data_IF_208254519841
#
_entry.id   IF_208254519841
#
_cell.length_a   1.000
_cell.length_b   1.000
_cell.length_c   1.000
_cell.angle_alpha   90.00
_cell.angle_beta   90.00
_cell.angle_gamma   90.00
#
_symmetry.space_group_name_H-M   'P 1'
#
loop_
_entity.id
_entity.type
_entity.pdbx_description
1 polymer ?
#
# COMPACT_ATOMS: atom_id res chain seq x y z
N UNK A 1 -25.76 -11.06 -28.11
CA UNK A 1 -25.83 -12.02 -27.60
C UNK A 1 -23.95 -12.09 -27.81
N UNK A 2 -23.48 -12.62 -26.70
CA UNK A 2 -21.67 -12.57 -26.66
C UNK A 2 -21.16 -11.89 -27.70
N UNK A 3 -20.09 -10.93 -26.85
CA UNK A 3 -18.42 -10.14 -27.50
C UNK A 3 -18.03 -11.60 -26.47
N UNK A 4 -16.79 -12.27 -27.55
CA UNK A 4 -15.85 -12.80 -27.80
C UNK A 4 -14.51 -12.27 -27.63
N UNK A 5 -13.98 -12.11 -26.41
CA UNK A 5 -12.83 -11.31 -26.45
C UNK A 5 -11.57 -12.36 -27.51
N UNK A 6 -10.91 -11.40 -28.02
CA UNK A 6 -9.83 -12.26 -28.96
C UNK A 6 -8.18 -11.35 -28.72
N UNK A 7 -7.34 -12.43 -27.87
CA UNK A 7 -6.04 -11.88 -27.65
C UNK A 7 -5.37 -11.97 -29.13
N UNK A 8 -4.29 -10.78 -29.28
CA UNK A 8 -3.81 -10.81 -30.02
C UNK A 8 -2.02 -10.96 -29.56
N UNK A 9 -1.03 -11.71 -30.15
CA UNK A 9 -0.02 -11.97 -29.81
C UNK A 9 0.48 -11.69 -31.65
N UNK A 10 1.28 -10.59 -31.57
CA UNK A 10 2.88 -10.36 -32.87
C UNK A 10 2.78 -12.05 -33.29
N UNK A 11 2.72 -12.10 -34.30
CA UNK A 11 4.11 -12.14 -35.89
C UNK A 11 4.07 -12.35 -37.04
N UNK A 12 4.34 -12.31 -38.17
CA UNK A 12 5.36 -12.79 -39.29
C UNK A 12 4.68 -13.66 -40.17
N UNK A 13 4.62 -12.96 -41.61
CA UNK A 13 4.93 -13.81 -43.12
C UNK A 13 4.13 -14.84 -43.61
N UNK A 14 3.66 -14.44 -44.46
CA UNK A 14 3.72 -15.37 -46.24
C UNK A 14 2.28 -15.75 -46.54
N UNK A 15 2.16 -15.57 -47.72
CA UNK A 15 1.65 -15.66 -49.25
C UNK A 15 0.31 -16.81 -49.11
N UNK A 16 -0.80 -15.97 -49.97
CA UNK A 16 -0.81 -17.05 -51.34
C UNK A 16 -2.38 -17.98 -51.39
N UNK A 17 -3.29 -16.94 -52.23
CA UNK A 17 -4.17 -17.35 -53.21
C UNK A 17 -5.02 -18.53 -52.29
N UNK A 18 -6.43 -17.88 -52.35
CA UNK A 18 -7.50 -18.82 -53.23
C UNK A 18 -8.84 -18.07 -53.09
N UNK A 19 -9.73 -17.99 -53.81
CA UNK A 19 -11.39 -18.22 -54.51
C UNK A 19 -11.64 -18.75 -53.49
N UNK A 20 -13.32 -18.21 -53.34
CA UNK A 20 -14.52 -19.33 -53.38
C UNK A 20 -16.12 -18.42 -52.67
N UNK A 21 -16.62 -18.42 -53.49
CA UNK A 21 -17.98 -18.14 -53.44
C UNK A 21 -18.96 -18.90 -52.56
N UNK A 22 -19.86 -18.48 -51.70
CA UNK A 22 -20.93 -18.69 -51.79
C UNK A 22 -22.14 -17.56 -50.75
N UNK A 23 -23.45 -18.06 -51.90
CA UNK A 23 -24.24 -16.85 -51.80
C UNK A 23 -25.66 -17.72 -50.67
N UNK A 24 -26.25 -16.25 -49.78
CA UNK A 24 -27.90 -16.58 -49.52
C UNK A 24 -28.32 -17.66 -48.53
N UNK A 25 -29.49 -17.19 -47.64
CA UNK A 25 -30.75 -17.16 -47.67
C UNK A 25 -31.57 -16.13 -46.53
N UNK A 26 -32.48 -15.95 -46.71
CA UNK A 26 -33.25 -15.14 -45.88
C UNK A 26 -34.07 -15.84 -45.95
N UNK A 27 -34.94 -16.12 -44.64
CA UNK A 27 -36.71 -16.06 -44.74
C UNK A 27 -37.44 -15.59 -43.25
N UNK A 28 -38.28 -14.41 -44.44
CA UNK A 28 -39.29 -13.71 -43.32
C UNK A 28 -40.65 -15.37 -42.59
N UNK A 29 -41.24 -14.87 -41.82
CA UNK A 29 -42.75 -15.42 -41.99
C UNK A 29 -42.69 -14.44 -40.61
N UNK A 30 -44.00 -13.67 -40.61
CA UNK A 30 -44.93 -12.86 -40.09
C UNK A 30 -45.82 -13.72 -39.35
N UNK A 31 -46.73 -13.55 -38.14
CA UNK A 31 -48.19 -13.84 -37.61
C UNK A 31 -48.23 -13.70 -36.49
N UNK A 32 -48.76 -12.92 -35.89
CA UNK A 32 -49.98 -12.69 -34.98
C UNK A 32 -50.04 -13.07 -33.36
N UNK A 33 -50.41 -11.94 -33.03
CA UNK A 33 -50.46 -11.91 -31.50
C UNK A 33 -52.25 -12.29 -30.97
N UNK A 34 -52.32 -12.81 -30.10
CA UNK A 34 -53.84 -12.50 -29.35
C UNK A 34 -53.31 -12.02 -28.13
N UNK A 35 -54.71 -11.06 -27.33
CA UNK A 35 -54.73 -10.10 -26.54
C UNK A 35 -55.77 -11.28 -25.17
N UNK A 36 -55.48 -10.57 -24.09
CA UNK A 36 -54.80 -10.55 -22.38
C UNK A 36 -56.32 -11.24 -21.19
N UNK A 37 -55.32 -11.85 -20.12
CA UNK A 37 -55.66 -11.56 -18.96
C UNK A 37 -55.25 -12.86 -17.89
N UNK A 38 -55.38 -12.70 -16.83
CA UNK A 38 -55.03 -13.14 -15.46
C UNK A 38 -54.20 -14.01 -15.11
N UNK A 39 -53.02 -12.94 -14.48
CA UNK A 39 -52.60 -13.84 -13.02
C UNK A 39 -52.51 -14.32 -12.40
N UNK A 40 -51.49 -14.82 -12.12
CA UNK A 40 -50.92 -15.99 -10.95
C UNK A 40 -49.56 -15.76 -11.01
N UNK A 41 -49.44 -15.48 -9.09
CA UNK A 41 -48.07 -15.49 -8.51
C UNK A 41 -46.87 -16.52 -8.71
N UNK A 42 -45.62 -15.76 -9.24
CA UNK A 42 -44.94 -16.68 -8.81
C UNK A 42 -43.48 -15.93 -8.46
N UNK A 43 -43.12 -14.78 -7.54
CA UNK A 43 -42.48 -13.64 -7.00
C UNK A 43 -41.17 -14.62 -6.35
N UNK A 44 -40.47 -15.13 -7.40
CA UNK A 44 -38.73 -15.80 -6.65
C UNK A 44 -38.13 -14.75 -6.42
N UNK A 45 -37.69 -14.96 -4.62
CA UNK A 45 -36.91 -13.95 -4.08
C UNK A 45 -35.71 -14.22 -4.30
N UNK A 46 -34.79 -14.06 -5.70
CA UNK A 46 -33.60 -14.12 -5.99
C UNK A 46 -32.80 -13.10 -5.02
N UNK A 47 -32.53 -13.78 -3.27
CA UNK A 47 -31.14 -13.05 -2.94
C UNK A 47 -30.11 -13.57 -3.61
N UNK A 48 -29.98 -12.42 -4.60
CA UNK A 48 -28.15 -12.34 -5.10
C UNK A 48 -27.55 -11.90 -3.86
N UNK A 49 -26.81 -12.92 -2.84
CA UNK A 49 -25.35 -12.50 -2.32
C UNK A 49 -24.48 -12.23 -3.26
N UNK A 50 -24.47 -11.03 -3.65
CA UNK A 50 -22.82 -10.57 -3.83
C UNK A 50 -22.03 -10.75 -2.74
N UNK A 51 -21.72 -12.25 -3.22
CA UNK A 51 -20.18 -12.18 -2.30
C UNK A 51 -19.07 -11.67 -3.74
N UNK A 52 -18.73 -10.86 -3.02
CA UNK A 52 -17.75 -9.83 -3.37
C UNK A 52 -16.60 -10.60 -3.87
N UNK A 53 -16.37 -11.47 -4.73
CA UNK A 53 -15.39 -12.53 -5.28
C UNK A 53 -14.54 -11.40 -4.95
N UNK A 54 -13.27 -11.57 -3.93
CA UNK A 54 -12.25 -11.48 -3.81
C UNK A 54 -11.37 -12.27 -4.34
N UNK A 55 -10.50 -11.77 -6.12
CA UNK A 55 -9.40 -12.78 -6.37
C UNK A 55 -8.99 -12.83 -5.05
N UNK A 56 -9.02 -14.56 -5.41
CA UNK A 56 -8.07 -14.85 -4.05
C UNK A 56 -6.43 -14.74 -4.17
N UNK A 57 -5.83 -14.52 -3.56
CA UNK A 57 -4.76 -13.75 -3.79
C UNK A 57 -3.65 -15.04 -3.56
N UNK A 58 -3.44 -15.10 -4.44
CA UNK A 58 -2.07 -16.13 -5.02
C UNK A 58 -0.93 -15.84 -4.08
N UNK A 59 -0.22 -17.13 -3.31
CA UNK A 59 0.73 -15.99 -2.14
C UNK A 59 2.18 -15.85 -2.92
N UNK A 60 2.86 -14.85 -2.75
CA UNK A 60 4.41 -14.51 -3.55
C UNK A 60 4.71 -15.38 -4.25
N UNK A 61 5.00 -15.08 -5.02
CA UNK A 61 6.65 -15.99 -6.31
C UNK A 61 8.09 -15.98 -5.08
N UNK A 62 8.30 -14.95 -4.56
CA UNK A 62 9.82 -14.97 -3.74
C UNK A 62 9.29 -14.44 -2.62
N UNK A 63 10.13 -15.07 -1.93
CA UNK A 63 10.68 -14.83 0.10
C UNK A 63 11.44 -14.56 -0.09
N UNK A 64 12.01 -13.55 0.80
CA UNK A 64 12.90 -12.63 1.07
C UNK A 64 14.27 -13.77 1.63
N UNK A 65 15.25 -13.83 1.69
CA UNK A 65 16.02 -14.94 1.94
C UNK A 65 16.50 -14.66 3.03
N UNK A 66 16.43 -13.44 3.88
CA UNK A 66 16.97 -12.91 5.22
C UNK A 66 15.64 -13.10 5.78
N UNK A 67 15.66 -13.41 7.12
CA UNK A 67 15.23 -13.57 8.50
C UNK A 67 15.62 -12.77 9.50
N UNK A 68 15.01 -12.06 9.99
CA UNK A 68 14.79 -10.67 11.50
C UNK A 68 14.51 -11.85 12.61
N UNK A 69 14.84 -12.09 13.46
CA UNK A 69 14.28 -12.50 15.08
C UNK A 69 13.64 -11.69 15.59
N UNK A 70 12.37 -11.49 15.91
CA UNK A 70 11.62 -10.10 16.92
C UNK A 70 11.03 -11.05 17.94
N UNK A 71 10.46 -10.32 19.01
CA UNK A 71 10.06 -10.89 20.09
C UNK A 71 9.00 -11.58 19.66
N UNK A 72 8.31 -11.60 18.89
CA UNK A 72 6.73 -12.28 18.55
C UNK A 72 7.04 -13.05 17.18
N UNK A 73 8.19 -13.39 16.93
CA UNK A 73 8.74 -14.61 15.68
C UNK A 73 10.00 -13.68 15.05
N UNK A 74 9.97 -14.29 13.49
CA UNK A 74 10.83 -13.87 12.52
C UNK A 74 9.94 -13.03 11.53
N UNK A 75 10.60 -12.19 10.93
CA UNK A 75 9.64 -11.00 9.99
C UNK A 75 10.88 -11.50 9.04
N UNK A 76 9.99 -11.45 7.45
CA UNK A 76 11.12 -12.22 6.34
C UNK A 76 11.84 -10.70 5.64
N UNK A 77 12.94 -10.35 5.60
CA UNK A 77 13.50 -9.50 5.26
C UNK A 77 14.00 -9.49 3.78
N UNK A 78 14.39 -8.20 2.93
CA UNK A 78 14.83 -8.47 2.06
C UNK A 78 16.93 -7.32 2.37
N UNK A 79 17.60 -7.94 2.32
CA UNK A 79 18.57 -6.66 3.14
C UNK A 79 19.80 -6.21 1.53
N UNK A 80 20.42 -4.89 1.35
CA UNK A 80 21.29 -5.14 0.59
C UNK A 80 22.37 -5.44 1.27
N UNK A 81 22.42 -5.68 2.22
CA UNK A 81 24.11 -5.77 2.76
C UNK A 81 23.76 -6.52 4.08
N UNK A 82 24.58 -7.84 4.55
CA UNK A 82 24.44 -8.34 5.69
C UNK A 82 24.88 -7.39 6.48
N UNK A 83 23.94 -7.80 7.80
CA UNK A 83 23.39 -6.67 8.88
C UNK A 83 23.96 -7.08 9.97
N UNK A 84 24.58 -8.70 10.37
CA UNK A 84 25.22 -9.20 11.18
C UNK A 84 26.28 -8.51 11.97
N UNK A 85 26.85 -8.05 11.65
CA UNK A 85 28.33 -7.19 12.15
C UNK A 85 27.97 -6.07 12.36
N UNK A 86 29.17 -4.94 12.74
CA UNK A 86 29.14 -3.95 13.04
C UNK A 86 28.60 -2.88 11.85
N UNK A 87 28.39 -2.23 11.70
CA UNK A 87 28.19 -0.96 10.09
C UNK A 87 29.05 0.36 10.54
N UNK A 88 29.86 0.58 10.60
CA UNK A 88 30.46 1.93 10.84
C UNK A 88 30.57 2.86 9.95
N UNK A 89 30.07 2.27 8.42
CA UNK A 89 30.42 3.15 7.42
C UNK A 89 29.04 3.52 7.16
N UNK A 90 27.61 2.92 7.73
CA UNK A 90 25.98 3.32 7.53
C UNK A 90 25.68 4.70 7.88
N UNK A 91 25.40 5.45 7.08
CA UNK A 91 25.09 6.81 7.45
C UNK A 91 23.54 7.33 7.73
N UNK A 92 22.93 6.70 6.43
CA UNK A 92 21.89 6.64 6.53
C UNK A 92 21.08 4.94 6.42
N UNK A 93 19.62 4.53 6.89
CA UNK A 93 18.83 3.32 6.70
C UNK A 93 18.05 4.11 5.66
N UNK A 94 17.31 2.99 5.14
CA UNK A 94 16.18 2.92 3.64
C UNK A 94 15.37 2.01 4.41
N UNK A 95 14.18 1.45 5.18
CA UNK A 95 13.16 0.99 5.30
C UNK A 95 12.51 0.66 4.00
N UNK A 96 12.38 0.34 3.43
CA UNK A 96 11.74 0.25 1.62
C UNK A 96 10.52 -1.02 1.67
N UNK A 97 8.86 -0.60 2.37
CA UNK A 97 7.68 -1.13 2.21
C UNK A 97 7.15 -1.55 0.93
N UNK A 98 6.81 -2.47 0.64
CA UNK A 98 5.96 -3.00 -0.50
C UNK A 98 4.82 -2.76 -0.48
N UNK A 99 3.81 -2.85 -1.70
CA UNK A 99 2.64 -2.69 -2.02
C UNK A 99 1.88 -4.03 -1.68
N UNK A 100 0.47 -4.06 -1.98
CA UNK A 100 -0.23 -5.31 -1.37
C UNK A 100 0.00 -6.97 -1.99
N UNK A 101 0.83 -6.26 -2.87
CA UNK A 101 1.60 -7.75 -3.91
C UNK A 101 2.57 -8.46 -2.88
N UNK A 102 3.48 -7.82 -1.57
CA UNK A 102 4.02 -8.34 -1.07
C UNK A 102 5.56 -9.15 -1.63
N UNK A 103 5.57 -7.96 -2.79
CA UNK A 103 7.29 -8.36 -3.66
C UNK A 103 7.95 -7.39 -2.98
N UNK A 104 8.39 -7.77 -1.90
CA UNK A 104 9.47 -7.11 -0.92
C UNK A 104 11.20 -6.72 -1.96
N UNK A 105 11.50 -7.90 -1.99
CA UNK A 105 12.74 -8.17 -3.28
C UNK A 105 12.61 -7.00 -4.36
N UNK A 106 11.31 -6.81 -5.21
CA UNK A 106 11.51 -5.84 -5.82
C UNK A 106 11.54 -4.27 -5.88
N UNK A 107 11.02 -4.28 -4.27
CA UNK A 107 11.13 -3.01 -3.81
C UNK A 107 12.48 -2.62 -3.15
N UNK A 108 13.16 -3.62 -2.91
CA UNK A 108 14.26 -3.62 -2.65
C UNK A 108 15.50 -2.95 -3.75
N UNK A 109 14.94 -3.57 -4.87
CA UNK A 109 15.59 -3.53 -6.25
C UNK A 109 15.12 -1.74 -6.96
N UNK A 110 14.04 -1.67 -6.33
CA UNK A 110 14.05 0.05 -7.03
C UNK A 110 15.14 0.88 -5.82
N UNK A 111 15.09 0.28 -4.45
CA UNK A 111 15.50 1.39 -3.57
C UNK A 111 16.93 1.48 -3.99
N UNK A 112 17.81 -0.02 -4.03
CA UNK A 112 19.08 -0.14 -4.33
C UNK A 112 19.36 0.82 -5.73
N UNK A 113 18.42 0.90 -6.68
CA UNK A 113 18.65 1.50 -7.58
C UNK A 113 18.42 2.98 -7.64
N UNK A 114 17.46 3.70 -7.06
CA UNK A 114 17.69 4.89 -6.43
C UNK A 114 18.64 5.46 -5.70
N UNK A 115 19.15 4.89 -4.56
CA UNK A 115 20.44 4.92 -3.79
C UNK A 115 22.07 5.07 -5.09
N UNK A 116 21.58 4.11 -5.48
CA UNK A 116 23.02 3.85 -6.68
C UNK A 116 22.66 5.59 -8.08
N UNK A 117 21.60 5.89 -8.19
CA UNK A 117 21.46 7.14 -9.00
C UNK A 117 21.88 8.41 -8.19
N UNK A 118 21.22 7.62 -6.77
CA UNK A 118 21.69 9.32 -6.24
C UNK A 118 23.33 9.60 -5.50
N UNK A 119 23.79 8.70 -5.69
CA UNK A 119 24.98 8.17 -5.11
C UNK A 119 25.43 8.23 -3.72
N UNK A 120 24.11 7.09 -2.85
CA UNK A 120 23.95 7.19 -1.52
C UNK A 120 24.44 5.22 -1.36
N UNK A 121 24.26 5.13 -2.32
CA UNK A 121 24.95 3.38 -2.05
C UNK A 121 25.68 3.19 -1.17
N UNK A 122 27.06 3.85 -0.92
CA UNK A 122 27.99 3.21 -0.10
C UNK A 122 27.48 3.66 1.32
N UNK A 123 27.05 4.72 1.54
CA UNK A 123 26.54 4.65 2.96
C UNK A 123 25.18 4.51 3.85
N UNK A 124 24.04 3.86 2.85
CA UNK A 124 22.59 3.51 3.17
C UNK A 124 23.13 2.02 3.29
N UNK A 125 22.31 1.41 4.29
CA UNK A 125 21.60 0.27 4.46
C UNK A 125 20.29 0.15 3.81
N UNK A 126 19.78 -0.71 3.62
CA UNK A 126 18.47 -1.01 2.53
C UNK A 126 18.23 -1.87 3.37
N UNK A 127 16.46 -1.49 4.01
CA UNK A 127 15.63 -3.00 4.67
C UNK A 127 14.45 -3.44 4.13
N UNK A 128 14.00 -4.03 3.43
CA UNK A 128 12.81 -4.65 2.68
C UNK A 128 11.94 -5.23 3.34
N UNK A 129 11.46 -5.21 4.63
CA UNK A 129 10.01 -5.87 5.14
C UNK A 129 9.37 -6.91 4.05
N UNK A 130 9.37 -8.06 4.30
CA UNK A 130 8.21 -8.84 3.61
C UNK A 130 6.92 -9.10 4.64
N UNK A 131 6.18 -8.21 4.32
CA UNK A 131 5.02 -9.00 5.48
C UNK A 131 4.04 -10.41 5.10
N UNK A 132 4.25 -11.10 5.32
CA UNK A 132 3.90 -12.06 4.63
C UNK A 132 2.04 -12.30 5.22
N UNK A 133 1.55 -13.19 4.39
CA UNK A 133 0.25 -13.41 5.16
C UNK A 133 0.20 -15.16 4.95
N UNK A 134 -0.86 -15.50 5.20
CA UNK A 134 -1.08 -17.53 5.10
C UNK A 134 -0.93 -17.85 3.60
N UNK A 135 -1.38 -17.35 2.62
CA UNK A 135 -1.44 -17.58 1.46
C UNK A 135 0.30 -18.09 0.95
N UNK A 136 0.90 -17.02 1.20
CA UNK A 136 2.51 -17.06 1.09
C UNK A 136 2.88 -18.35 1.74
N UNK A 137 2.46 -18.33 3.17
CA UNK A 137 3.02 -19.49 4.07
C UNK A 137 2.92 -20.94 3.48
N UNK A 138 1.79 -20.75 2.64
CA UNK A 138 0.98 -22.19 2.32
C UNK A 138 1.54 -22.66 0.88
N UNK A 139 1.89 -21.76 0.11
CA UNK A 139 2.09 -21.63 -1.00
C UNK A 139 3.98 -21.95 -1.41
N UNK A 140 4.78 -21.55 -0.37
CA UNK A 140 5.99 -21.57 -0.43
C UNK A 140 6.52 -22.37 0.90
N UNK A 141 5.95 -23.15 1.90
CA UNK A 141 5.87 -24.28 2.70
C UNK A 141 7.09 -23.63 4.11
N UNK A 142 6.59 -22.31 3.92
CA UNK A 142 7.25 -21.88 5.10
C UNK A 142 7.10 -22.34 6.28
N UNK A 143 8.18 -21.92 7.35
CA UNK A 143 8.03 -22.10 8.87
C UNK A 143 7.21 -21.74 9.71
N UNK A 144 6.70 -22.57 10.77
CA UNK A 144 5.76 -21.41 11.24
C UNK A 144 6.28 -20.50 12.58
N UNK A 145 7.56 -20.55 12.26
CA UNK A 145 8.08 -19.23 13.23
C UNK A 145 8.13 -17.89 12.73
N UNK A 146 7.64 -18.30 11.22
CA UNK A 146 7.50 -16.84 10.44
C UNK A 146 6.50 -16.22 10.75
N UNK A 147 6.42 -14.89 10.92
CA UNK A 147 5.54 -13.48 11.26
C UNK A 147 4.68 -13.37 10.01
N UNK A 148 3.16 -13.90 9.97
CA UNK A 148 2.22 -13.55 8.71
C UNK A 148 1.14 -12.74 9.46
N UNK A 149 0.17 -12.12 8.74
CA UNK A 149 -0.73 -11.74 8.85
C UNK A 149 -2.16 -12.20 7.89
N UNK A 150 -3.14 -11.86 8.58
CA UNK A 150 -4.61 -11.96 8.05
C UNK A 150 -4.67 -11.43 6.18
N UNK A 151 -4.84 -11.91 5.20
CA UNK A 151 -4.73 -10.92 3.94
C UNK A 151 -3.60 -9.83 4.10
N UNK A 152 -4.49 -9.03 4.06
CA UNK A 152 -4.12 -7.39 3.70
C UNK A 152 -3.89 -6.24 5.09
N UNK A 153 -4.35 -7.55 6.24
CA UNK A 153 -4.27 -6.88 7.45
C UNK A 153 -3.13 -6.24 8.14
N UNK A 154 -1.49 -6.45 7.71
CA UNK A 154 -0.77 -5.94 7.77
C UNK A 154 -0.57 -4.50 7.29
N UNK A 155 -1.83 -4.14 6.82
CA UNK A 155 -0.70 -2.89 6.09
C UNK A 155 -2.19 -1.73 6.61
N UNK A 156 -2.84 -2.39 8.13
CA UNK A 156 -3.33 -1.43 8.96
C UNK A 156 -2.89 -1.51 10.62
N UNK A 157 -1.79 -2.49 10.54
CA UNK A 157 -1.11 -2.65 11.97
C UNK A 157 -1.75 -3.90 12.79
N UNK A 158 -2.83 -4.62 12.05
CA UNK A 158 -3.59 -5.61 12.92
C UNK A 158 -2.58 -7.05 13.31
N UNK A 159 -2.88 -7.48 14.65
CA UNK A 159 -2.00 -8.45 14.89
C UNK A 159 -1.89 -9.67 14.22
N UNK A 160 -0.87 -10.13 14.11
CA UNK A 160 -0.01 -11.49 13.05
C UNK A 160 -0.61 -12.43 13.58
N UNK A 161 -1.35 -13.72 12.68
CA UNK A 161 -1.88 -14.89 12.48
C UNK A 161 -1.00 -15.83 13.54
N UNK A 162 0.11 -15.54 13.61
CA UNK A 162 1.22 -16.55 14.09
C UNK A 162 2.88 -15.74 13.96
N UNK A 163 3.80 -16.62 14.48
CA UNK A 163 3.64 -17.26 15.63
C UNK A 163 2.87 -16.97 16.87
N UNK A 164 3.03 -15.48 17.06
CA UNK A 164 2.75 -14.60 17.83
C UNK A 164 1.49 -13.68 17.56
N UNK A 165 0.54 -12.89 18.10
CA UNK A 165 -0.66 -11.80 17.73
C UNK A 165 0.75 -10.35 17.74
N UNK A 166 1.60 -10.29 17.06
CA UNK A 166 2.34 -8.93 17.06
C UNK A 166 2.15 -8.00 15.60
N UNK A 167 1.44 -6.94 15.93
CA UNK A 167 1.38 -6.08 15.14
C UNK A 167 2.48 -5.61 14.30
N UNK A 168 2.03 -5.58 12.91
CA UNK A 168 3.35 -5.22 11.95
C UNK A 168 3.44 -3.94 12.00
N UNK A 169 2.97 -2.99 13.37
CA UNK A 169 3.83 -1.70 13.30
C UNK A 169 4.38 -2.27 14.46
N UNK A 170 4.33 -2.97 15.59
CA UNK A 170 5.27 -3.55 16.69
C UNK A 170 6.66 -4.21 15.74
N UNK A 171 6.52 -5.06 14.67
CA UNK A 171 7.25 -5.26 14.24
C UNK A 171 8.75 -4.34 13.70
N UNK A 172 7.89 -3.02 12.82
CA UNK A 172 8.75 -1.85 12.71
C UNK A 172 9.48 -1.36 13.55
N UNK A 173 8.31 -1.03 15.03
CA UNK A 173 9.12 -0.96 16.43
C UNK A 173 10.32 -1.53 16.56
N UNK A 174 10.35 -2.79 15.95
CA UNK A 174 11.25 -3.80 16.74
C UNK A 174 12.60 -3.38 15.90
N UNK A 175 12.43 -3.13 14.63
CA UNK A 175 13.35 -3.31 13.70
C UNK A 175 14.15 -1.43 13.75
N UNK A 176 13.46 -0.41 14.35
CA UNK A 176 14.22 0.77 14.76
C UNK A 176 15.15 0.68 16.02
N UNK A 177 14.42 0.22 16.76
CA UNK A 177 15.05 -0.67 18.03
C UNK A 177 16.29 -0.68 17.73
N UNK A 178 16.45 -1.57 17.00
CA UNK A 178 18.33 -2.28 16.85
C UNK A 178 18.98 -1.25 16.42
N UNK A 179 18.28 0.04 15.49
CA UNK A 179 18.70 0.88 14.57
C UNK A 179 19.24 1.82 15.89
N UNK A 180 18.67 2.16 16.84
CA UNK A 180 19.42 3.02 17.88
C UNK A 180 20.86 2.65 18.30
N UNK A 181 21.20 0.95 18.09
CA UNK A 181 22.25 0.53 18.79
C UNK A 181 23.47 1.05 18.31
N UNK A 182 24.03 2.70 18.90
CA UNK A 182 25.16 3.11 18.30
C UNK A 182 26.63 2.28 18.37
N UNK A 183 26.60 1.15 18.80
CA UNK A 183 27.93 0.12 18.96
C UNK A 183 27.74 -0.74 17.55
N UNK A 184 26.89 -0.78 17.16
CA UNK A 184 26.47 -1.08 15.83
C UNK A 184 26.21 -0.19 14.48
N UNK A 185 25.82 0.83 14.86
CA UNK A 185 25.32 1.79 14.04
C UNK A 185 25.94 2.95 14.49
N UNK A 186 27.50 3.68 14.95
CA UNK A 186 27.96 4.28 14.94
C UNK A 186 27.99 5.43 14.42
N UNK A 187 27.59 5.75 12.76
CA UNK A 187 27.40 6.88 11.87
C UNK A 187 25.71 6.94 11.55
N UNK A 188 25.42 6.31 12.42
CA UNK A 188 23.96 6.67 11.51
C UNK A 188 23.28 7.32 11.82
N UNK A 189 23.10 8.53 11.26
CA UNK A 189 22.11 9.82 11.58
C UNK A 189 20.81 10.20 10.77
N UNK A 190 20.32 8.97 10.17
CA UNK A 190 18.61 9.35 9.65
C UNK A 190 18.63 8.05 9.17
N UNK A 191 17.13 7.46 9.68
CA UNK A 191 16.44 6.57 9.05
C UNK A 191 15.14 7.04 8.34
N UNK A 192 14.75 6.79 7.30
CA UNK A 192 13.98 6.68 6.16
C UNK A 192 13.11 5.55 5.68
N UNK A 193 11.86 5.90 6.52
CA UNK A 193 10.50 4.51 6.24
C UNK A 193 9.64 4.98 4.92
N UNK A 194 9.92 4.42 3.75
CA UNK A 194 9.42 4.74 2.55
C UNK A 194 8.52 3.72 2.12
N UNK A 195 7.18 3.82 1.29
CA UNK A 195 6.08 3.26 0.67
C UNK A 195 5.42 3.64 -0.11
N UNK A 196 5.06 2.44 -1.09
CA UNK A 196 4.00 2.95 -2.16
C UNK A 196 3.08 2.09 -2.13
N UNK A 197 1.88 2.49 -2.49
CA UNK A 197 0.30 2.14 -2.68
C UNK A 197 0.18 1.03 -1.68
N UNK A 198 0.30 -0.01 -1.07
CA UNK A 198 -0.24 -0.84 0.61
C UNK A 198 0.96 -0.36 1.19
N UNK A 199 1.92 -0.27 0.68
CA UNK A 199 3.33 0.54 2.00
C UNK A 199 3.42 1.68 1.90
N UNK A 200 2.72 2.92 1.38
CA UNK A 200 2.46 3.84 1.34
C UNK A 200 1.38 4.15 2.51
N UNK A 201 0.49 3.35 2.59
CA UNK A 201 -0.60 3.13 3.71
C UNK A 201 -0.30 2.98 4.68
N UNK A 202 0.87 1.71 4.90
CA UNK A 202 1.62 1.73 6.06
C UNK A 202 2.08 2.53 6.62
N UNK A 203 2.89 3.28 5.78
CA UNK A 203 4.11 4.41 6.46
C UNK A 203 3.17 5.07 7.06
N UNK A 204 1.99 6.05 5.91
CA UNK A 204 1.13 6.97 6.40
C UNK A 204 0.29 6.56 7.93
N UNK A 205 0.04 5.44 8.06
CA UNK A 205 -0.74 4.89 9.32
C UNK A 205 0.52 5.01 10.73
N UNK A 206 1.57 4.36 10.08
CA UNK A 206 2.62 3.70 11.32
C UNK A 206 3.24 5.57 11.81
N UNK A 207 3.44 6.39 10.61
CA UNK A 207 3.61 7.53 10.79
C UNK A 207 2.48 8.59 12.03
N UNK A 208 1.40 7.97 12.07
CA UNK A 208 0.59 8.06 12.43
C UNK A 208 0.07 7.85 14.00
N UNK A 209 0.18 6.41 14.14
CA UNK A 209 0.10 5.89 15.49
C UNK A 209 1.38 5.20 16.01
N UNK A 210 2.18 5.14 15.29
CA UNK A 210 3.70 4.07 15.52
C UNK A 210 4.44 4.59 16.95
N UNK A 211 5.29 4.44 17.35
CA UNK A 211 6.24 4.68 18.63
C UNK A 211 7.60 4.92 17.83
N UNK A 212 8.17 5.01 16.56
CA UNK A 212 8.97 5.01 15.68
C UNK A 212 10.24 6.08 16.40
N UNK A 213 9.59 7.08 16.77
CA UNK A 213 10.56 8.22 17.24
C UNK A 213 10.84 8.44 19.01
N UNK A 214 10.01 7.34 19.62
CA UNK A 214 10.14 7.02 20.73
C UNK A 214 11.61 6.06 21.27
N UNK A 215 11.44 4.75 20.09
CA UNK A 215 12.49 3.78 20.03
C UNK A 215 14.30 4.34 19.30
N UNK A 216 14.27 5.44 18.74
CA UNK A 216 15.43 6.24 18.54
C UNK A 216 15.84 6.97 19.06
N UNK A 217 14.95 7.42 20.22
CA UNK A 217 15.26 8.96 21.11
C UNK A 217 16.00 8.68 21.89
N UNK A 218 16.77 9.49 22.28
CA UNK A 218 18.54 9.39 22.72
C UNK A 218 19.56 9.08 21.55
N UNK A 219 19.27 8.37 20.64
CA UNK A 219 20.62 8.15 19.64
C UNK A 219 20.99 9.04 18.58
N UNK A 220 20.44 10.13 18.72
CA UNK A 220 20.86 11.32 17.74
C UNK A 220 19.70 11.02 16.38
N UNK A 221 19.35 9.78 16.19
CA UNK A 221 18.77 9.58 14.59
C UNK A 221 17.68 9.99 14.76
N UNK A 222 17.33 10.67 13.27
CA UNK A 222 16.16 11.14 12.70
C UNK A 222 15.52 10.37 12.25
N UNK A 223 13.93 10.62 12.14
CA UNK A 223 13.72 9.79 11.70
C UNK A 223 12.47 10.60 10.10
N UNK A 224 12.69 9.38 8.89
CA UNK A 224 11.63 10.70 8.11
C UNK A 224 10.41 9.76 7.14
N UNK A 225 9.85 10.23 7.05
CA UNK A 225 8.63 8.89 6.45
C UNK A 225 8.35 9.48 4.86
N UNK A 226 8.06 8.10 4.00
CA UNK A 226 7.68 8.61 2.73
C UNK A 226 6.80 8.42 2.15
N UNK A 227 5.64 8.66 2.15
CA UNK A 227 4.31 8.16 1.64
C UNK A 227 3.73 8.23 0.21
N UNK A 228 4.02 7.04 -0.42
CA UNK A 228 4.02 6.99 -2.16
C UNK A 228 2.73 6.40 -2.34
N UNK A 229 1.85 7.23 -3.40
CA UNK A 229 0.55 6.96 -3.98
C UNK A 229 -0.38 6.09 -2.76
N UNK A 230 -0.58 5.79 -1.73
CA UNK A 230 -1.47 5.33 -1.12
C UNK A 230 -3.05 5.03 -1.49
N UNK A 231 -3.68 4.29 -1.46
CA UNK A 231 -5.10 4.02 -1.94
C UNK A 231 -6.12 5.16 -0.94
N UNK A 232 -5.65 5.20 0.45
CA UNK A 232 -6.41 5.70 1.43
C UNK A 232 -5.73 6.31 2.36
N UNK A 233 -5.62 7.21 3.02
CA UNK A 233 -5.23 7.92 4.03
C UNK A 233 -6.38 7.68 5.32
N UNK A 234 -5.63 7.44 6.71
CA UNK A 234 -6.39 7.75 7.94
C UNK A 234 -6.38 9.69 8.53
N UNK A 235 -7.70 9.57 8.40
CA UNK A 235 -8.33 10.97 8.63
C UNK A 235 -8.24 10.98 10.34
N UNK A 236 -8.15 12.26 11.19
CA UNK A 236 -7.82 12.52 12.77
C UNK A 236 -9.94 12.90 12.74
N UNK A 237 -10.26 12.84 12.27
CA UNK A 237 -12.10 13.59 11.99
C UNK A 237 -12.90 12.36 11.55
N UNK A 238 -14.00 12.89 11.65
CA UNK A 238 -15.00 12.44 10.67
C UNK A 238 -15.24 13.16 9.33
N UNK A 239 -14.36 14.23 9.19
CA UNK A 239 -14.48 14.82 8.05
C UNK A 239 -13.94 14.12 6.90
N UNK A 240 -14.86 14.35 5.79
CA UNK A 240 -14.44 13.47 4.25
C UNK A 240 -14.37 14.91 3.39
N UNK A 241 -13.56 14.59 2.34
CA UNK A 241 -13.26 15.55 1.57
C UNK A 241 -14.54 15.78 -0.02
N UNK A 242 -14.58 14.39 -0.03
CA UNK A 242 -15.74 13.65 -1.39
C UNK A 242 -17.25 15.14 -1.20
N UNK A 243 -17.61 15.35 -2.16
CA UNK A 243 -18.71 16.38 -2.03
C UNK A 243 -19.69 15.61 -1.98
N UNK A 244 -20.73 16.01 -1.14
CA UNK A 244 -21.97 15.15 -1.08
C UNK A 244 -21.96 13.94 -0.06
N UNK A 245 -20.39 13.70 0.75
CA UNK A 245 -20.07 12.75 1.27
C UNK A 245 -21.64 12.01 2.40
N UNK A 246 -22.48 11.51 2.50
CA UNK A 246 -23.54 11.38 3.25
C UNK A 246 -22.99 9.97 4.71
N UNK A 247 -22.51 10.18 6.02
CA UNK A 247 -21.95 9.33 6.09
C UNK A 247 -23.27 7.97 6.83
N UNK A 248 -24.43 8.55 6.61
CA UNK A 248 -25.16 7.24 6.90
C UNK A 248 -25.45 6.80 6.27
N UNK A 249 -25.36 7.07 4.64
CA UNK A 249 -24.53 5.92 3.40
C UNK A 249 -23.24 5.13 3.74
N UNK A 250 -22.25 5.30 4.25
CA UNK A 250 -21.47 4.60 4.54
C UNK A 250 -20.74 4.15 6.35
N UNK A 251 -21.51 3.52 6.80
CA UNK A 251 -21.23 2.96 8.01
C UNK A 251 -19.94 2.42 8.25
N UNK A 252 -19.34 3.23 9.29
CA UNK A 252 -18.08 2.37 9.88
C UNK A 252 -16.84 3.31 8.64
N UNK A 253 -17.36 4.24 7.67
CA UNK A 253 -16.21 5.38 7.52
C UNK A 253 -14.99 5.40 8.22
N UNK A 254 -15.52 6.12 9.46
CA UNK A 254 -14.50 6.55 10.17
C UNK A 254 -13.81 5.43 11.26
N UNK A 255 -13.94 4.41 11.13
CA UNK A 255 -13.07 3.20 11.78
C UNK A 255 -11.72 3.21 11.32
N UNK A 256 -10.85 2.83 11.73
CA UNK A 256 -9.94 2.46 11.49
C UNK A 256 -9.79 1.25 10.26
N UNK A 257 -9.20 1.37 9.37
CA UNK A 257 -7.95 2.37 8.71
C UNK A 257 -8.42 3.24 8.28
N UNK A 258 -9.60 4.06 8.08
CA UNK A 258 -9.66 5.42 7.21
C UNK A 258 -9.61 6.63 8.46
N UNK A 259 -10.97 6.40 9.49
CA UNK A 259 -10.35 6.90 10.77
C UNK A 259 -9.92 6.58 12.17
N UNK A 260 -10.07 7.42 13.57
CA UNK A 260 -9.70 6.70 14.43
C UNK A 260 -10.66 6.36 15.05
N UNK A 261 -11.67 5.76 14.95
CA UNK A 261 -12.47 5.13 15.63
C UNK A 261 -11.94 3.51 15.57
N UNK A 262 -12.66 2.69 16.69
CA UNK A 262 -12.22 0.98 16.63
C UNK A 262 -10.46 0.67 16.25
N UNK A 263 -9.62 2.03 16.62
CA UNK A 263 -8.46 1.91 16.85
C UNK A 263 -7.76 0.21 16.99
N UNK A 264 -6.76 -0.19 16.62
CA UNK A 264 -5.92 -1.83 16.45
C UNK A 264 -5.51 -1.92 18.09
N UNK A 265 -5.00 -3.13 18.79
CA UNK A 265 -5.27 -2.84 20.39
C UNK A 265 -3.71 -2.82 20.50
N UNK A 266 -2.71 -2.36 19.36
CA UNK A 266 -1.41 -1.80 19.15
C UNK A 266 -1.76 -0.37 19.72
N UNK A 267 -2.46 0.30 19.30
CA UNK A 267 -2.58 1.67 19.65
C UNK A 267 -3.20 1.92 21.24
N UNK A 268 -2.34 2.65 22.14
CA UNK A 268 -3.22 2.57 23.56
C UNK A 268 -3.08 3.80 23.72
N UNK A 269 -3.95 4.39 25.00
CA UNK A 269 -3.95 5.39 25.77
C UNK A 269 -4.01 6.81 25.30
N UNK A 270 -3.48 6.51 23.82
CA UNK A 270 -3.39 8.23 23.23
C UNK A 270 -5.30 8.59 22.30
N UNK A 271 -5.29 9.71 22.42
CA UNK A 271 -6.28 10.30 21.80
C UNK A 271 -6.00 10.80 20.91
N UNK A 272 -7.41 11.06 19.63
CA UNK A 272 -7.11 11.53 18.75
C UNK A 272 -6.48 12.89 18.17
N UNK A 273 -6.69 13.63 19.59
CA UNK A 273 -5.92 14.89 19.61
C UNK A 273 -4.19 14.83 19.76
N UNK A 274 -3.85 13.87 20.57
CA UNK A 274 -2.38 13.89 20.87
C UNK A 274 -1.57 12.71 19.74
N UNK A 275 -2.70 12.14 18.83
CA UNK A 275 -2.17 11.27 17.29
C UNK A 275 -1.94 11.96 16.78
N UNK A 276 -2.66 13.29 16.70
CA UNK A 276 -3.19 14.24 15.27
C UNK A 276 -1.28 15.08 15.68
N UNK A 277 -1.55 15.42 17.14
CA UNK A 277 -0.24 16.54 17.14
C UNK A 277 0.85 15.85 17.49
N UNK A 278 0.99 14.61 17.07
CA UNK A 278 2.43 14.28 17.20
C UNK A 278 2.39 13.74 15.89
N UNK A 279 1.73 13.46 15.08
CA UNK A 279 1.64 13.08 13.31
C UNK A 279 2.23 14.42 12.62
N UNK A 280 1.52 16.07 13.14
CA UNK A 280 1.78 16.69 12.56
C UNK A 280 3.02 17.47 12.52
N UNK A 281 3.82 16.92 13.96
CA UNK A 281 5.34 17.85 13.80
C UNK A 281 6.40 16.32 13.36
N UNK A 282 6.07 15.58 12.94
CA UNK A 282 6.84 14.60 11.94
C UNK A 282 7.50 14.71 10.54
N UNK A 283 8.31 14.46 10.09
CA UNK A 283 9.10 14.88 8.75
C UNK A 283 8.46 13.81 7.84
N UNK A 284 7.56 14.34 7.62
CA UNK A 284 6.41 13.11 6.26
C UNK A 284 6.35 13.82 4.93
N UNK A 285 6.98 13.18 4.03
CA UNK A 285 6.76 13.46 2.23
C UNK A 285 6.03 12.99 1.94
N UNK A 286 4.89 13.44 1.26
CA UNK A 286 3.64 12.64 0.29
C UNK A 286 4.35 12.91 -0.68
N UNK A 287 4.50 11.46 -1.37
CA UNK A 287 5.43 11.51 -3.07
C UNK A 287 4.04 11.05 -4.00
N UNK A 288 2.81 12.09 -4.85
CA UNK A 288 1.78 11.77 -5.66
C UNK A 288 2.25 11.86 -7.13
N UNK A 289 2.02 10.75 -8.24
CA UNK A 289 2.12 10.43 -8.93
C UNK A 289 1.56 11.10 -9.92
N UNK A 290 1.63 11.93 -10.73
CA UNK A 290 0.78 12.78 -11.45
C UNK A 290 -0.17 11.96 -12.50
N UNK A 291 0.04 11.17 -12.97
CA UNK A 291 -0.58 9.97 -13.66
C UNK A 291 -1.42 8.97 -12.90
N UNK A 292 -1.25 8.82 -11.60
CA UNK A 292 -1.88 7.87 -10.87
C UNK A 292 -3.93 8.40 -10.56
N UNK A 293 -4.11 8.46 -11.64
CA UNK A 293 -5.43 9.15 -11.85
C UNK A 293 -6.69 7.77 -12.25
N UNK A 294 -6.80 6.89 -12.27
CA UNK A 294 -7.55 5.87 -13.10
C UNK A 294 -8.15 5.35 -12.03
N UNK A 295 -9.70 5.78 -11.80
CA UNK A 295 -10.46 5.39 -10.81
C UNK A 295 -10.88 3.71 -11.01
N UNK A 296 -10.79 3.15 -12.34
CA UNK A 296 -11.23 1.88 -12.33
C UNK A 296 -9.47 0.88 -12.02
N UNK A 297 -8.52 1.55 -11.45
CA UNK A 297 -7.33 0.85 -11.33
C UNK A 297 -7.84 -0.70 -10.34
N UNK A 298 -7.04 -1.95 -11.12
CA UNK A 298 -7.41 -3.05 -9.80
C UNK A 298 -7.37 -3.02 -8.48
N UNK A 299 -6.13 -2.72 -8.32
CA UNK A 299 -5.64 -2.31 -7.00
C UNK A 299 -6.56 -1.24 -5.73
N UNK A 300 -7.12 -0.17 -6.44
CA UNK A 300 -8.17 0.80 -5.88
C UNK A 300 -9.06 -0.28 -5.31
N UNK A 301 -8.56 0.68 -3.57
CA UNK A 301 -9.40 0.80 -2.58
C UNK A 301 -10.89 1.16 -3.03
N UNK A 302 -11.62 0.67 -3.59
CA UNK A 302 -13.17 0.98 -3.95
C UNK A 302 -14.38 0.95 -3.01
N UNK A 303 -14.07 1.06 -1.31
CA UNK A 303 -14.73 0.69 -0.36
C UNK A 303 -14.90 1.94 0.03
N UNK A 304 -16.64 2.14 -0.05
CA UNK A 304 -17.20 3.34 0.35
C UNK A 304 -16.45 5.22 1.12
N UNK A 305 -15.90 4.25 2.30
CA UNK A 305 -14.98 5.15 3.07
C UNK A 305 -13.69 5.73 2.36
N UNK A 306 -12.63 4.80 1.51
CA UNK A 306 -11.83 5.42 0.62
C UNK A 306 -12.54 6.09 -0.59
N UNK A 307 -13.54 5.95 -0.97
CA UNK A 307 -14.11 6.52 -1.52
C UNK A 307 -14.69 8.06 -1.17
N UNK A 308 -14.98 8.66 -0.57
CA UNK A 308 -15.16 9.69 0.77
C UNK A 308 -13.92 10.30 0.73
N UNK A 309 -12.33 9.75 0.29
CA UNK A 309 -11.88 10.84 0.09
C UNK A 309 -11.16 11.12 -1.15
N UNK A 310 -11.75 10.59 -2.15
CA UNK A 310 -11.67 11.14 -3.75
C UNK A 310 -11.80 10.01 -4.93
N UNK A 311 -12.02 10.17 -6.10
CA UNK A 311 -11.99 9.06 -6.89
C UNK A 311 -10.98 8.20 -7.22
N UNK A 312 -9.56 8.53 -7.12
CA UNK A 312 -8.45 7.91 -7.35
C UNK A 312 -7.31 8.26 -6.47
N UNK A 313 -5.83 8.23 -6.69
CA UNK A 313 -4.92 7.90 -5.58
C UNK A 313 -4.32 9.37 -6.14
N UNK A 314 -4.58 9.89 -6.47
CA UNK A 314 -3.94 11.38 -6.78
C UNK A 314 -4.48 12.37 -6.15
N UNK A 315 -5.98 12.28 -6.35
CA UNK A 315 -7.09 13.48 -5.68
C UNK A 315 -7.09 13.26 -4.07
N UNK A 316 -6.89 11.42 -3.93
CA UNK A 316 -7.09 11.51 -2.29
C UNK A 316 -5.49 12.06 -1.73
N UNK A 317 -4.39 11.85 -2.56
CA UNK A 317 -3.49 12.58 -1.63
C UNK A 317 -3.36 14.00 -1.64
N UNK A 318 -3.88 14.81 -2.34
CA UNK A 318 -4.15 16.48 -2.53
C UNK A 318 -5.34 16.76 -1.38
N UNK A 319 -6.33 15.70 -1.23
CA UNK A 319 -7.18 16.31 -0.31
C UNK A 319 -7.08 16.11 1.10
N UNK A 320 -6.29 14.83 1.10
CA UNK A 320 -5.91 14.56 2.82
C UNK A 320 -4.80 15.86 3.00
N UNK A 321 -3.87 16.08 1.59
CA UNK A 321 -2.77 17.38 2.45
C UNK A 321 -3.53 18.60 2.47
N UNK A 322 -4.64 19.03 1.79
CA UNK A 322 -5.42 19.84 2.21
C UNK A 322 -6.10 20.11 3.22
N UNK A 323 -6.57 18.92 3.98
CA UNK A 323 -7.15 18.68 5.04
C UNK A 323 -6.16 18.75 6.15
N UNK A 324 -4.70 18.66 6.10
CA UNK A 324 -3.33 18.89 7.02
C UNK A 324 -3.61 20.35 7.04
N UNK A 325 -3.34 20.82 5.57
CA UNK A 325 -3.27 22.69 5.83
C UNK A 325 -3.84 23.25 6.65
N UNK A 326 -5.81 22.98 6.46
CA UNK A 326 -6.56 23.31 6.80
C UNK A 326 -6.95 23.26 8.24
N UNK A 327 -6.80 22.07 9.08
CA UNK A 327 -6.06 21.78 10.49
C UNK A 327 -5.44 22.37 11.41
N UNK A 328 -3.74 23.20 10.30
CA UNK A 328 -2.44 23.25 10.94
C UNK A 328 -2.37 24.60 10.19
N UNK A 329 -3.42 25.74 10.05
CA UNK A 329 -2.83 27.21 9.16
C UNK A 329 -1.90 27.23 9.31
N UNK A 330 -1.10 27.59 11.32
CA UNK A 330 -0.04 27.86 11.64
C UNK A 330 1.06 27.39 11.07
N UNK A 331 1.09 26.38 10.08
CA UNK A 331 2.44 25.55 9.82
C UNK A 331 2.09 24.63 9.41
N UNK A 332 2.65 23.65 8.53
CA UNK A 332 2.81 21.91 8.55
C UNK A 332 4.21 22.14 8.13
N UNK A 333 5.34 21.35 9.20
CA UNK A 333 6.33 20.95 8.35
C UNK A 333 6.29 19.67 7.13
N UNK A 334 5.46 19.12 6.82
CA UNK A 334 5.18 18.17 6.28
C UNK A 334 4.53 18.76 4.68
N UNK A 335 5.52 17.56 3.66
CA UNK A 335 5.67 18.14 2.18
C UNK A 335 4.58 17.40 1.23
N UNK A 336 4.74 17.97 0.52
CA UNK A 336 3.33 17.42 -0.93
C UNK A 336 4.48 17.65 -2.12
N UNK A 337 4.66 16.51 -2.77
CA UNK A 337 5.30 16.61 -3.97
C UNK A 337 4.87 15.52 -5.15
N UNK A 338 4.84 16.54 -6.35
CA UNK A 338 4.00 15.72 -7.67
C UNK A 338 5.37 15.09 -8.15
N UNK A 339 5.55 14.13 -8.78
CA UNK A 339 6.18 13.05 -9.67
C UNK A 339 5.94 12.97 -11.30
N UNK A 340 6.20 13.84 -12.05
CA UNK A 340 6.10 14.18 -13.37
C UNK A 340 5.85 13.10 -14.41
N UNK A 341 4.64 12.72 -15.19
CA UNK A 341 4.54 11.45 -15.80
C UNK A 341 4.74 10.13 -15.32
N UNK A 342 4.41 9.91 -13.82
CA UNK A 342 4.46 8.73 -13.10
C UNK A 342 3.02 8.57 -12.91
N UNK A 343 2.50 7.42 -12.85
CA UNK A 343 1.36 7.03 -12.54
C UNK A 343 1.67 5.78 -11.41
N UNK A 344 0.60 4.86 -11.16
CA UNK A 344 0.92 4.12 -10.25
C UNK A 344 1.98 2.98 -10.14
N UNK A 345 3.08 3.31 -10.07
CA UNK A 345 4.25 2.78 -10.67
C UNK A 345 5.41 2.97 -9.69
N UNK A 346 5.28 1.38 -8.50
CA UNK A 346 6.34 2.36 -7.33
C UNK A 346 7.77 2.27 -8.01
N UNK A 347 8.35 1.36 -8.61
CA UNK A 347 10.20 2.02 -9.54
C UNK A 347 10.32 2.97 -9.96
N UNK A 348 9.00 3.53 -10.63
CA UNK A 348 9.38 4.72 -11.56
C UNK A 348 9.00 5.85 -10.31
N UNK A 349 8.36 5.63 -9.25
CA UNK A 349 7.99 6.51 -8.34
C UNK A 349 9.10 6.82 -7.28
N UNK A 350 10.11 5.61 -6.96
CA UNK A 350 11.40 6.24 -6.20
C UNK A 350 12.75 6.48 -6.88
N UNK A 351 13.03 5.83 -8.07
CA UNK A 351 13.93 6.18 -9.05
C UNK A 351 13.65 7.26 -9.93
N UNK A 352 12.72 8.68 -9.68
CA UNK A 352 12.49 9.49 -10.13
C UNK A 352 13.09 10.36 -9.60
N UNK A 353 13.80 11.95 -9.70
CA UNK A 353 14.36 12.80 -9.33
C UNK A 353 13.61 12.94 -7.97
N UNK A 354 12.33 13.63 -7.86
CA UNK A 354 11.58 13.75 -6.93
C UNK A 354 12.17 12.91 -5.87
N UNK A 355 11.06 11.39 -6.24
CA UNK A 355 11.75 10.11 -5.08
C UNK A 355 13.14 9.83 -4.68
N UNK A 356 14.21 10.15 -5.29
CA UNK A 356 15.55 10.43 -4.75
C UNK A 356 15.99 11.53 -3.89
N UNK A 357 14.93 12.73 -3.88
CA UNK A 357 15.35 13.12 -3.09
C UNK A 357 14.65 13.34 -1.40
N UNK A 358 13.48 12.59 -1.90
CA UNK A 358 12.57 11.98 -1.12
C UNK A 358 13.24 11.04 -0.02
N UNK A 359 13.83 10.13 -0.72
CA UNK A 359 14.35 9.12 -0.16
C UNK A 359 15.86 9.57 0.44
N UNK A 360 16.40 10.68 -0.12
CA UNK A 360 17.71 10.71 -0.04
C UNK A 360 18.04 12.43 0.17
N UNK A 361 17.11 12.87 0.92
CA UNK A 361 17.44 14.54 1.45
C UNK A 361 19.23 14.53 1.80
N UNK A 362 19.21 15.38 1.33
CA UNK A 362 21.09 15.97 1.51
C UNK A 362 21.47 16.54 3.05
#
# INVERSE_FOLDING_TARGET
>A
MRYLCRKEFVNERGSGWLTGVFRQLAARSSGRAPSPASRLLQGALLLGLCVSAGAAEHGVREVSPDHLKLSGGELSVGLNRDWKGPMPDVQRVLIIVHGRLRNAMTYLQSAETAASQADQARNTLIIAPQFLNESDVRRNHLPDRLLRWHDNDWMAGEPATGPAAMSSYAALDEVLARLGNRKKFPALRKVVIAGHSGGGQVVQRYALVGHGDAQLAGSGIRLHYVVANPSSYAYFSAQRPAKGFDPAGCPGFNDWKYGLQNLPAYVTGQSSAQLEQAYVQRDVTYLLGQKDINPNHPALDRSCAAEAQGAYRLVRGHNYFAYLQQRHPQGLAQKLVEVPGVGHDGNRMFTSAQGQEALFPR
#
